data_IF_235648398713
#
_entry.id   IF_235648398713
#
_cell.length_a   1.000
_cell.length_b   1.000
_cell.length_c   1.000
_cell.angle_alpha   90.00
_cell.angle_beta   90.00
_cell.angle_gamma   90.00
#
_symmetry.space_group_name_H-M   'P 1'
#
loop_
_entity.id
_entity.type
_entity.pdbx_description
1 polymer ?
#
# COMPACT_ATOMS: atom_id res chain seq x y z
N UNK A 1 -32.03 -18.44 6.76
CA UNK A 1 -33.56 -17.97 7.27
C UNK A 1 -34.05 -18.66 8.71
N UNK A 2 -34.69 -18.00 9.52
CA UNK A 2 -34.83 -18.24 10.93
C UNK A 2 -36.52 -18.36 10.60
N UNK A 3 -37.45 -19.09 10.91
CA UNK A 3 -39.07 -19.02 11.06
C UNK A 3 -39.41 -18.34 12.43
N UNK A 4 -40.09 -17.00 12.62
CA UNK A 4 -40.50 -16.30 14.31
C UNK A 4 -41.57 -16.25 14.16
N UNK A 5 -42.44 -16.55 15.63
CA UNK A 5 -43.53 -16.35 16.01
C UNK A 5 -43.80 -15.47 16.73
N UNK A 6 -42.69 -14.01 16.93
CA UNK A 6 -43.19 -12.98 17.49
C UNK A 6 -43.39 -11.45 16.58
N UNK A 7 -44.04 -10.86 17.13
CA UNK A 7 -44.54 -9.53 16.62
C UNK A 7 -42.87 -8.62 15.59
N UNK A 8 -43.16 -8.25 14.71
CA UNK A 8 -41.95 -7.78 13.90
C UNK A 8 -41.74 -6.29 14.69
N UNK A 9 -41.79 -5.87 15.19
CA UNK A 9 -41.53 -4.86 16.54
C UNK A 9 -40.68 -4.97 17.73
N UNK A 10 -41.27 -6.28 17.90
CA UNK A 10 -40.26 -7.09 19.49
C UNK A 10 -39.69 -8.10 18.81
N UNK A 11 -39.22 -8.31 17.79
CA UNK A 11 -37.86 -8.99 17.02
C UNK A 11 -36.94 -8.22 16.89
N UNK A 12 -35.81 -8.52 17.49
CA UNK A 12 -34.18 -7.59 17.79
C UNK A 12 -33.60 -9.00 17.12
N UNK A 13 -32.27 -8.67 16.28
CA UNK A 13 -31.42 -9.79 15.82
C UNK A 13 -30.27 -9.39 15.45
N UNK A 14 -29.12 -10.16 15.65
CA UNK A 14 -27.76 -9.12 15.43
C UNK A 14 -27.91 -8.92 14.03
N UNK A 15 -28.93 -9.25 13.00
CA UNK A 15 -28.62 -7.78 11.94
C UNK A 15 -29.26 -6.89 12.36
N UNK A 16 -30.50 -6.42 13.06
CA UNK A 16 -30.49 -4.90 13.78
C UNK A 16 -29.74 -4.50 14.48
N UNK A 17 -28.77 -5.24 15.34
CA UNK A 17 -27.86 -4.79 16.30
C UNK A 17 -26.60 -3.82 15.45
N UNK A 18 -26.25 -4.61 14.36
CA UNK A 18 -25.12 -4.55 13.13
C UNK A 18 -25.86 -3.19 12.56
N UNK A 19 -27.14 -2.52 12.29
CA UNK A 19 -27.36 -1.36 11.84
C UNK A 19 -27.92 -1.68 10.58
N UNK A 20 -28.42 -3.31 10.30
CA UNK A 20 -28.45 -3.20 9.17
C UNK A 20 -30.59 -3.82 9.03
N UNK A 21 -31.25 -3.37 8.00
CA UNK A 21 -32.73 -3.77 8.29
C UNK A 21 -33.13 -5.08 8.52
N UNK A 22 -34.40 -5.60 9.04
CA UNK A 22 -35.00 -6.50 9.12
C UNK A 22 -36.01 -6.84 8.05
N UNK A 23 -35.86 -7.67 6.74
CA UNK A 23 -36.55 -8.10 5.91
C UNK A 23 -37.85 -9.22 6.44
N UNK A 24 -38.97 -9.26 6.77
CA UNK A 24 -40.07 -10.49 6.84
C UNK A 24 -41.08 -10.94 5.93
N UNK A 25 -40.81 -11.96 5.59
CA UNK A 25 -41.51 -12.93 4.79
C UNK A 25 -42.79 -13.39 4.99
N UNK A 26 -43.91 -12.93 4.99
CA UNK A 26 -44.90 -13.08 5.88
C UNK A 26 -45.66 -14.22 5.15
N UNK A 27 -45.62 -15.53 5.86
CA UNK A 27 -45.67 -16.73 5.34
C UNK A 27 -47.35 -16.95 5.55
N UNK A 28 -47.89 -18.14 4.80
CA UNK A 28 -49.07 -18.65 4.96
C UNK A 28 -48.66 -20.15 5.54
N UNK A 29 -49.86 -20.77 6.16
CA UNK A 29 -49.51 -22.36 5.98
C UNK A 29 -49.50 -23.09 4.64
N UNK A 30 -50.43 -22.41 3.69
CA UNK A 30 -50.40 -22.90 2.65
C UNK A 30 -49.20 -22.19 1.66
N UNK A 31 -48.61 -21.60 2.07
CA UNK A 31 -47.43 -21.11 1.33
C UNK A 31 -46.10 -21.09 1.39
N UNK A 32 -46.34 -21.59 2.85
CA UNK A 32 -44.95 -21.99 3.44
C UNK A 32 -43.45 -22.11 2.39
N UNK A 33 -43.91 -23.17 1.68
CA UNK A 33 -42.76 -23.95 1.11
C UNK A 33 -42.04 -22.98 0.18
N UNK A 34 -43.60 -22.01 -0.73
CA UNK A 34 -43.00 -21.13 -2.00
C UNK A 34 -41.92 -19.68 -0.74
N UNK A 35 -42.76 -19.18 0.42
CA UNK A 35 -42.47 -18.50 0.71
C UNK A 35 -41.04 -18.03 1.66
N UNK A 36 -40.65 -19.96 1.51
CA UNK A 36 -39.08 -20.09 2.51
C UNK A 36 -38.16 -19.98 1.18
N UNK A 37 -38.70 -20.69 0.10
CA UNK A 37 -37.43 -20.38 -1.44
C UNK A 37 -37.65 -18.95 -0.93
N UNK A 38 -38.73 -17.77 -1.46
CA UNK A 38 -38.64 -16.75 -1.83
C UNK A 38 -37.26 -16.27 -0.42
N UNK A 39 -37.74 -16.11 0.55
CA UNK A 39 -36.88 -16.06 1.61
C UNK A 39 -35.30 -16.60 1.41
N UNK A 40 -34.90 -17.33 1.09
CA UNK A 40 -33.36 -18.23 0.86
C UNK A 40 -33.21 -17.57 -0.31
N UNK A 41 -33.81 -17.52 -1.48
CA UNK A 41 -33.33 -16.56 -2.72
C UNK A 41 -32.85 -15.16 -2.08
N UNK A 42 -33.72 -14.22 -0.77
CA UNK A 42 -33.43 -12.88 -0.92
C UNK A 42 -32.39 -12.75 0.18
N UNK A 43 -32.25 -14.08 0.68
CA UNK A 43 -30.77 -14.06 1.67
C UNK A 43 -29.81 -14.12 0.97
N UNK A 44 -30.01 -15.09 -0.10
CA UNK A 44 -28.67 -15.11 -0.73
C UNK A 44 -28.51 -14.29 -1.75
N UNK A 45 -29.13 -13.30 -2.67
CA UNK A 45 -28.69 -12.16 -3.17
C UNK A 45 -28.21 -10.61 -2.38
N UNK A 46 -28.75 -10.61 -1.04
CA UNK A 46 -28.48 -9.72 0.07
C UNK A 46 -26.76 -9.87 0.55
N UNK A 47 -26.51 -11.40 0.71
CA UNK A 47 -25.20 -11.54 1.39
C UNK A 47 -24.76 -10.92 2.38
N UNK A 48 -25.66 -11.22 3.86
CA UNK A 48 -25.29 -10.56 4.90
C UNK A 48 -26.01 -9.02 5.11
N UNK A 49 -26.60 -7.95 3.80
CA UNK A 49 -26.93 -6.86 3.77
C UNK A 49 -28.21 -6.65 4.77
N UNK A 50 -29.17 -7.67 4.93
CA UNK A 50 -30.58 -7.41 5.82
C UNK A 50 -30.94 -8.37 6.54
N UNK A 51 -31.12 -8.77 7.17
CA UNK A 51 -31.61 -9.94 8.39
C UNK A 51 -33.13 -10.68 7.54
N UNK A 52 -33.15 -11.93 7.01
CA UNK A 52 -34.05 -12.29 6.54
C UNK A 52 -34.48 -13.33 7.09
N UNK A 53 -36.22 -13.08 7.77
CA UNK A 53 -36.90 -13.73 8.69
C UNK A 53 -37.88 -14.13 7.87
N UNK A 54 -38.70 -15.22 7.90
CA UNK A 54 -39.95 -15.90 7.68
C UNK A 54 -41.04 -15.88 9.43
N UNK A 55 -41.99 -15.17 9.04
CA UNK A 55 -43.19 -14.56 10.00
C UNK A 55 -44.42 -15.49 9.82
N UNK A 56 -44.44 -16.08 10.33
CA UNK A 56 -46.15 -17.28 10.43
C UNK A 56 -47.18 -15.76 10.71
N UNK A 57 -47.97 -15.95 9.41
CA UNK A 57 -49.51 -14.99 9.53
C UNK A 57 -50.55 -15.55 10.88
N UNK A 58 -50.13 -17.03 11.41
CA UNK A 58 -51.19 -17.33 11.94
C UNK A 58 -50.68 -17.34 13.69
N UNK A 59 -49.45 -16.68 13.61
CA UNK A 59 -48.90 -16.85 14.80
C UNK A 59 -49.19 -15.48 16.22
N UNK A 60 -49.66 -14.25 15.59
CA UNK A 60 -49.50 -13.14 16.51
C UNK A 60 -51.03 -12.88 15.85
N UNK A 61 -51.99 -12.13 16.63
CA UNK A 61 -52.65 -10.79 15.99
C UNK A 61 -52.20 -9.92 15.68
N UNK A 62 -51.23 -10.18 14.15
CA UNK A 62 -51.40 -8.78 13.45
C UNK A 62 -52.54 -8.12 12.52
N UNK A 63 -52.80 -7.68 13.12
CA UNK A 63 -54.35 -7.56 12.45
C UNK A 63 -53.77 -6.35 10.77
N UNK A 64 -52.88 -6.97 9.95
CA UNK A 64 -52.07 -6.83 8.84
C UNK A 64 -53.12 -7.29 7.78
N UNK A 65 -52.98 -6.28 6.67
CA UNK A 65 -54.01 -7.09 5.87
C UNK A 65 -53.09 -7.80 4.97
N UNK A 66 -54.57 -8.62 4.74
CA UNK A 66 -53.49 -10.27 3.67
C UNK A 66 -53.25 -9.64 2.54
N UNK A 67 -52.95 -8.57 1.74
CA UNK A 67 -52.21 -7.87 0.59
C UNK A 67 -50.96 -7.86 0.89
N UNK A 68 -50.35 -7.50 1.86
CA UNK A 68 -48.91 -7.10 1.92
C UNK A 68 -48.32 -8.51 2.41
N UNK A 69 -47.16 -8.47 1.87
CA UNK A 69 -46.62 -10.39 1.86
C UNK A 69 -45.25 -10.21 2.54
N UNK A 70 -44.78 -8.90 2.34
CA UNK A 70 -43.20 -8.35 3.23
C UNK A 70 -43.75 -6.90 4.15
N UNK A 71 -43.14 -7.31 5.19
CA UNK A 71 -42.59 -6.21 6.04
C UNK A 71 -40.75 -6.00 6.07
N UNK A 72 -40.92 -4.51 6.56
CA UNK A 72 -39.43 -4.41 6.64
C UNK A 72 -39.49 -3.16 7.50
N UNK A 73 -38.45 -3.89 8.41
CA UNK A 73 -37.87 -3.19 9.86
C UNK A 73 -36.51 -1.94 9.94
N UNK A 74 -36.76 -0.90 9.78
CA UNK A 74 -35.42 -0.07 9.57
C UNK A 74 -34.92 0.23 11.38
N UNK A 75 -33.46 0.56 11.03
CA UNK A 75 -32.53 0.64 12.01
C UNK A 75 -32.96 1.89 13.05
N UNK A 76 -33.32 2.83 12.43
CA UNK A 76 -34.08 3.86 13.09
C UNK A 76 -35.26 3.27 13.83
N UNK A 77 -34.75 3.92 15.39
CA UNK A 77 -35.86 3.51 16.24
C UNK A 77 -37.30 3.54 16.54
N UNK A 78 -37.76 5.07 16.29
CA UNK A 78 -38.65 5.49 15.98
C UNK A 78 -39.75 5.22 14.87
N UNK A 79 -38.93 4.64 13.60
CA UNK A 79 -39.49 4.36 12.43
C UNK A 79 -40.75 2.76 12.43
N UNK A 80 -41.44 3.20 12.40
CA UNK A 80 -42.86 2.20 12.15
C UNK A 80 -42.25 0.98 11.49
N UNK A 81 -42.79 -0.41 11.58
CA UNK A 81 -42.24 -1.14 10.44
C UNK A 81 -43.42 -0.83 8.91
N UNK A 82 -42.51 -0.99 7.94
CA UNK A 82 -43.25 -0.67 6.79
C UNK A 82 -43.79 -1.78 6.30
N UNK A 83 -44.90 -2.03 5.51
CA UNK A 83 -45.87 -3.16 4.85
C UNK A 83 -46.10 -3.04 3.95
N UNK A 84 -45.38 -3.86 2.64
CA UNK A 84 -45.26 -3.80 1.17
C UNK A 84 -46.24 -4.99 0.68
N UNK A 85 -46.45 -5.53 -0.90
CA UNK A 85 -46.78 -6.26 -1.70
C UNK A 85 -46.00 -6.01 -2.85
N UNK A 86 -44.94 -7.26 -3.00
CA UNK A 86 -43.74 -7.20 -3.77
C UNK A 86 -44.32 -8.51 -4.46
N UNK A 87 -44.01 -8.56 -5.96
CA UNK A 87 -44.19 -9.37 -6.75
C UNK A 87 -42.97 -10.81 -6.57
N UNK A 88 -41.93 -10.61 -6.16
CA UNK A 88 -40.85 -11.22 -6.36
C UNK A 88 -39.53 -10.91 -5.31
N UNK A 89 -38.69 -12.20 -5.60
CA UNK A 89 -37.35 -11.71 -4.59
C UNK A 89 -36.48 -10.46 -5.46
N UNK A 90 -36.66 -10.08 -6.31
CA UNK A 90 -35.90 -9.16 -7.21
C UNK A 90 -36.15 -7.41 -6.77
N UNK A 91 -37.80 -7.74 -6.76
CA UNK A 91 -37.75 -6.36 -6.21
C UNK A 91 -37.96 -6.09 -4.93
N UNK A 92 -37.85 -7.08 -3.77
CA UNK A 92 -37.62 -7.05 -2.34
C UNK A 92 -36.35 -6.21 -1.88
N UNK A 93 -34.85 -7.19 -3.00
CA UNK A 93 -33.78 -6.74 -2.82
C UNK A 93 -33.49 -5.51 -3.73
N UNK A 94 -34.26 -4.76 -4.58
CA UNK A 94 -34.24 -3.43 -5.07
C UNK A 94 -34.74 -2.41 -4.44
N UNK A 95 -35.57 -2.73 -3.77
CA UNK A 95 -36.03 -2.07 -2.30
C UNK A 95 -34.94 -2.10 -1.50
N UNK A 96 -33.85 -2.66 -0.79
CA UNK A 96 -33.11 -2.27 0.03
C UNK A 96 -32.10 -1.92 -0.58
N UNK A 97 -31.59 -2.31 -2.02
CA UNK A 97 -30.55 -1.53 -2.51
C UNK A 97 -30.99 0.10 -3.07
N UNK A 98 -32.26 0.72 -2.97
CA UNK A 98 -32.27 1.83 -3.41
C UNK A 98 -32.50 2.66 -1.85
N UNK A 99 -32.69 1.84 -1.20
CA UNK A 99 -33.36 2.90 0.08
C UNK A 99 -31.61 3.24 0.66
N UNK A 100 -30.57 3.10 0.24
CA UNK A 100 -29.16 3.54 0.25
C UNK A 100 -28.86 4.41 -0.65
N UNK A 101 -29.97 4.89 -1.33
CA UNK A 101 -29.84 5.98 -2.59
C UNK A 101 -30.39 7.35 -2.30
N UNK A 102 -31.40 7.35 -1.41
CA UNK A 102 -32.20 8.16 -0.63
C UNK A 102 -31.44 9.40 0.09
N UNK A 103 -30.25 10.01 -0.36
CA UNK A 103 -30.10 11.32 0.59
C UNK A 103 -29.68 11.94 -0.73
N UNK A 104 -30.63 13.60 -0.39
CA UNK A 104 -31.09 14.53 -1.51
C UNK A 104 -29.24 15.40 -1.48
N UNK A 105 -28.86 15.49 -2.87
CA UNK A 105 -28.07 16.59 -3.35
C UNK A 105 -28.46 17.69 -2.91
N UNK A 106 -27.68 18.58 -2.48
CA UNK A 106 -27.93 20.49 -2.10
C UNK A 106 -26.47 21.26 -2.04
N UNK A 107 -26.22 21.44 -3.56
CA UNK A 107 -25.64 23.03 -3.37
C UNK A 107 -26.48 23.65 -2.70
N UNK A 108 -26.38 24.45 -1.52
CA UNK A 108 -26.24 26.13 -1.26
C UNK A 108 -24.93 26.61 0.26
N UNK A 109 -24.10 27.31 -0.24
CA UNK A 109 -23.17 27.84 1.08
C UNK A 109 -24.41 28.25 1.64
N UNK A 110 -23.66 28.48 3.28
CA UNK A 110 -23.53 29.26 4.48
C UNK A 110 -22.57 28.43 5.23
N UNK A 111 -21.41 28.96 5.89
CA UNK A 111 -20.39 29.08 6.85
C UNK A 111 -21.09 28.85 8.12
N UNK A 112 -20.88 27.58 8.88
CA UNK A 112 -20.77 27.64 10.03
C UNK A 112 -20.28 26.86 11.14
N UNK A 113 -19.41 27.33 11.66
CA UNK A 113 -18.11 26.97 12.81
C UNK A 113 -18.45 26.33 13.64
N UNK A 114 -18.43 24.87 13.83
CA UNK A 114 -18.61 24.10 15.48
C UNK A 114 -17.48 23.47 15.20
N UNK A 115 -16.12 23.86 15.87
CA UNK A 115 -15.64 23.55 16.99
C UNK A 115 -15.94 21.95 17.51
N UNK A 116 -14.90 21.11 17.24
CA UNK A 116 -14.28 20.20 18.19
C UNK A 116 -15.20 20.36 19.58
N UNK A 117 -16.52 19.19 19.66
CA UNK A 117 -16.11 18.44 20.95
C UNK A 117 -16.25 17.05 20.80
N UNK A 118 -15.67 16.76 21.71
CA UNK A 118 -15.05 15.15 21.57
C UNK A 118 -16.57 14.36 21.70
N UNK A 119 -16.82 13.63 20.83
CA UNK A 119 -17.87 12.59 21.29
C UNK A 119 -17.59 11.38 21.24
N UNK A 120 -16.90 11.17 22.33
CA UNK A 120 -16.29 10.25 23.30
C UNK A 120 -18.06 9.24 23.99
N UNK A 121 -18.29 8.32 22.83
CA UNK A 121 -19.45 7.29 23.32
C UNK A 121 -20.02 6.89 22.93
N UNK A 122 -20.19 5.83 21.49
CA UNK A 122 -20.65 4.78 21.23
C UNK A 122 -19.42 3.93 20.84
N UNK A 123 -18.36 3.35 21.50
CA UNK A 123 -17.92 2.34 21.34
C UNK A 123 -18.39 0.99 20.90
N UNK A 124 -18.44 0.56 19.65
CA UNK A 124 -19.68 -0.31 19.11
C UNK A 124 -18.74 -1.71 19.58
N UNK A 125 -19.20 -2.15 21.08
CA UNK A 125 -18.64 -3.30 21.64
C UNK A 125 -17.57 -4.56 21.11
N UNK A 126 -18.06 -4.72 19.73
CA UNK A 126 -17.41 -5.60 18.75
C UNK A 126 -16.59 -5.45 18.01
N UNK A 127 -16.22 -3.81 17.20
CA UNK A 127 -15.21 -3.58 16.55
C UNK A 127 -13.96 -3.08 17.66
N UNK A 128 -14.24 -3.09 19.01
CA UNK A 128 -12.97 -2.91 19.89
C UNK A 128 -12.41 -3.80 19.57
N UNK A 129 -12.47 -5.20 19.72
CA UNK A 129 -12.05 -6.50 20.15
C UNK A 129 -11.37 -6.56 18.31
N UNK A 130 -11.33 -6.17 17.26
CA UNK A 130 -10.56 -6.05 16.11
C UNK A 130 -9.44 -5.51 16.17
N UNK A 131 -9.55 -4.29 16.36
CA UNK A 131 -8.56 -3.16 16.72
C UNK A 131 -7.79 -3.75 18.00
N UNK A 132 -6.80 -4.40 17.56
CA UNK A 132 -5.78 -4.30 18.60
C UNK A 132 -4.60 -2.69 18.12
N UNK A 133 -4.05 -2.98 19.28
CA UNK A 133 -2.94 -1.65 19.20
C UNK A 133 -2.08 -1.76 17.49
N UNK A 134 -2.55 -1.77 16.82
CA UNK A 134 -2.66 -1.85 15.48
C UNK A 134 -3.36 -0.20 14.66
N UNK A 135 -2.71 0.75 14.62
CA UNK A 135 -2.79 1.76 13.99
C UNK A 135 -3.64 1.36 12.53
N UNK A 136 -2.91 0.69 11.90
CA UNK A 136 -2.98 0.24 10.16
C UNK A 136 -4.55 -0.33 10.16
N UNK A 137 -5.02 -1.13 11.76
CA UNK A 137 -6.13 -1.88 11.12
C UNK A 137 -7.44 -0.71 11.91
N UNK A 138 -6.73 -0.38 12.98
CA UNK A 138 -7.83 1.34 13.26
C UNK A 138 -8.27 1.96 12.00
N UNK A 139 -7.35 2.34 10.63
CA UNK A 139 -7.63 3.47 9.48
C UNK A 139 -8.38 2.65 8.82
N UNK A 140 -8.40 1.32 8.72
CA UNK A 140 -9.28 0.12 7.69
C UNK A 140 -10.66 0.42 8.30
N UNK A 141 -10.85 0.71 9.79
CA UNK A 141 -12.41 0.56 10.37
C UNK A 141 -13.04 1.63 9.57
N UNK A 142 -11.64 2.71 10.02
CA UNK A 142 -12.56 4.16 9.85
C UNK A 142 -12.85 4.36 8.16
N UNK A 143 -12.26 3.66 7.68
CA UNK A 143 -12.41 4.32 5.82
C UNK A 143 -13.14 2.96 5.28
N UNK A 144 -13.40 2.00 5.64
CA UNK A 144 -14.62 1.02 5.63
C UNK A 144 -15.49 0.63 4.73
N UNK A 145 -16.28 2.11 5.25
CA UNK A 145 -17.41 2.89 3.97
C UNK A 145 -17.19 3.68 3.37
N UNK A 146 -16.19 3.67 2.60
CA UNK A 146 -15.60 4.60 1.48
C UNK A 146 -15.17 3.60 -0.05
N UNK A 147 -16.22 4.24 -0.66
CA UNK A 147 -15.86 3.80 -2.05
C UNK A 147 -14.72 3.73 -2.50
N UNK A 148 -13.90 2.84 -2.97
CA UNK A 148 -12.64 3.17 -3.57
C UNK A 148 -12.67 3.45 -5.51
N UNK A 149 -12.14 4.47 -5.99
CA UNK A 149 -12.66 4.71 -7.47
C UNK A 149 -11.76 3.82 -8.08
N UNK A 150 -11.82 2.63 -8.36
CA UNK A 150 -10.87 1.78 -9.25
C UNK A 150 -11.03 1.59 -10.84
N UNK A 151 -11.66 2.36 -11.38
CA UNK A 151 -11.43 2.78 -12.62
C UNK A 151 -10.24 2.69 -13.31
N UNK A 152 -9.21 2.89 -12.72
CA UNK A 152 -8.45 3.07 -13.16
C UNK A 152 -7.08 1.91 -13.33
N UNK A 153 -7.75 0.68 -12.72
CA UNK A 153 -6.90 -0.55 -12.14
C UNK A 153 -7.35 -2.04 -12.54
N UNK A 154 -7.15 -2.61 -13.67
CA UNK A 154 -7.72 -3.64 -14.15
C UNK A 154 -7.92 -4.76 -13.23
N UNK A 155 -9.38 -5.44 -12.77
CA UNK A 155 -9.52 -6.61 -12.11
C UNK A 155 -9.01 -7.58 -12.45
N UNK A 156 -7.92 -8.39 -12.39
CA UNK A 156 -7.45 -9.51 -13.02
C UNK A 156 -7.89 -11.11 -12.33
N UNK A 157 -8.62 -11.67 -13.24
CA UNK A 157 -9.07 -12.80 -13.05
C UNK A 157 -8.14 -13.72 -13.81
N UNK A 158 -8.59 -15.62 -13.15
CA UNK A 158 -7.41 -16.63 -13.60
C UNK A 158 -7.68 -16.40 -15.14
N UNK A 159 -8.95 -16.25 -15.82
CA UNK A 159 -9.31 -16.20 -17.32
C UNK A 159 -8.17 -15.25 -17.99
N UNK A 160 -8.43 -13.33 -17.39
CA UNK A 160 -7.62 -12.18 -17.86
C UNK A 160 -6.14 -11.89 -17.42
N UNK A 161 -5.76 -12.75 -17.01
CA UNK A 161 -4.83 -12.54 -16.32
C UNK A 161 -3.66 -12.46 -17.16
N UNK A 162 -3.70 -13.81 -18.02
CA UNK A 162 -2.50 -13.68 -19.29
C UNK A 162 -2.65 -13.00 -20.46
N UNK A 163 -3.64 -12.68 -20.85
CA UNK A 163 -4.57 -11.67 -21.76
C UNK A 163 -4.02 -10.15 -21.86
N UNK A 164 -4.33 -9.82 -20.35
CA UNK A 164 -3.87 -8.40 -19.82
C UNK A 164 -2.45 -8.41 -19.58
N UNK A 165 -1.56 -9.12 -19.51
CA UNK A 165 -0.25 -9.22 -19.70
C UNK A 165 0.65 -8.77 -20.78
N UNK A 166 -0.32 -9.22 -21.79
CA UNK A 166 0.41 -9.06 -23.18
C UNK A 166 -0.05 -8.06 -23.77
N UNK A 167 -0.62 -7.23 -23.58
CA UNK A 167 -1.21 -5.86 -24.27
C UNK A 167 -0.10 -4.93 -23.52
N UNK A 168 0.05 -4.58 -22.67
CA UNK A 168 0.86 -3.79 -22.58
C UNK A 168 2.37 -4.17 -22.27
N UNK A 169 3.24 -3.51 -22.20
CA UNK A 169 5.00 -3.44 -22.13
C UNK A 169 5.46 -3.51 -21.00
N UNK A 170 4.60 -2.86 -19.92
CA UNK A 170 4.59 -2.77 -18.32
C UNK A 170 3.58 -3.31 -18.01
N UNK A 171 3.02 -3.96 -17.09
CA UNK A 171 1.89 -4.19 -16.23
C UNK A 171 2.16 -4.09 -14.51
N UNK A 172 1.86 -3.39 -13.46
CA UNK A 172 2.34 -3.11 -12.55
C UNK A 172 1.12 -4.40 -11.80
N UNK A 173 1.02 -5.35 -11.07
CA UNK A 173 0.14 -5.99 -10.57
C UNK A 173 0.38 -5.97 -9.02
N UNK A 174 -0.85 -5.82 -8.37
CA UNK A 174 -1.51 -5.46 -6.67
C UNK A 174 -1.94 -7.25 -6.46
N UNK A 175 -1.48 -7.79 -5.23
CA UNK A 175 -1.93 -9.16 -5.59
C UNK A 175 -2.54 -8.73 -3.87
N UNK A 176 -3.54 -8.85 -3.78
CA UNK A 176 -4.04 -8.61 -2.25
C UNK A 176 -5.18 -9.73 -1.48
N UNK A 177 -5.36 -9.21 -0.49
CA UNK A 177 -6.62 -9.93 0.14
C UNK A 177 -7.41 -9.03 0.56
N UNK A 178 -8.91 -9.40 -0.07
CA UNK A 178 -9.90 -8.09 0.46
C UNK A 178 -10.32 -8.17 1.91
N UNK A 179 -9.63 -9.01 3.03
CA UNK A 179 -10.12 -9.14 4.29
C UNK A 179 -8.74 -8.85 5.26
N UNK A 180 -8.00 -8.54 4.99
CA UNK A 180 -6.53 -8.16 4.85
C UNK A 180 -6.07 -6.24 4.88
N UNK A 181 -6.15 -5.96 6.11
CA UNK A 181 -5.92 -4.73 6.90
C UNK A 181 -5.06 -3.32 5.80
N UNK A 182 -3.67 -4.82 5.67
CA UNK A 182 -2.47 -4.04 5.11
C UNK A 182 -2.71 -4.10 3.92
N UNK A 183 -3.74 -4.91 3.29
CA UNK A 183 -3.79 -4.64 1.60
C UNK A 183 -4.52 -3.72 1.46
N UNK A 184 -5.70 -3.49 2.36
CA UNK A 184 -6.52 -2.50 2.06
C UNK A 184 -6.21 -0.91 2.23
N UNK A 185 -5.11 -0.70 2.99
CA UNK A 185 -4.58 0.42 3.00
C UNK A 185 -3.40 0.29 1.74
N UNK A 186 -2.63 -0.71 1.12
CA UNK A 186 -1.85 -0.73 0.13
C UNK A 186 -2.60 -0.32 -1.17
N UNK A 187 -3.90 -0.51 -1.33
CA UNK A 187 -4.96 -0.45 -2.22
C UNK A 187 -5.27 1.36 -2.03
N UNK A 188 -5.17 1.86 -1.21
CA UNK A 188 -5.42 3.56 -1.15
C UNK A 188 -3.95 4.26 -1.73
N UNK A 189 -2.83 3.58 -1.46
CA UNK A 189 -1.68 4.17 -1.99
C UNK A 189 -1.62 3.96 -3.36
N UNK A 190 -1.75 2.54 -3.79
CA UNK A 190 -1.87 1.90 -5.25
C UNK A 190 -3.13 3.35 -5.87
N UNK A 191 -3.84 3.85 -5.30
CA UNK A 191 -4.86 4.19 -6.19
C UNK A 191 -4.31 5.36 -6.63
N UNK A 192 -3.58 6.15 -5.57
CA UNK A 192 -2.79 7.14 -5.99
C UNK A 192 -1.79 7.16 -6.81
N UNK A 193 -1.10 5.91 -6.97
CA UNK A 193 -0.14 5.43 -8.24
C UNK A 193 -0.92 5.81 -9.46
N UNK A 194 -2.35 4.98 -9.09
CA UNK A 194 -2.92 4.78 -10.47
C UNK A 194 -3.37 6.03 -11.38
N UNK A 195 -3.86 7.56 -10.36
CA UNK A 195 -4.09 8.50 -10.58
C UNK A 195 -2.79 9.47 -11.45
N UNK A 196 -1.41 9.20 -10.38
CA UNK A 196 -0.48 9.63 -11.09
C UNK A 196 0.17 9.30 -12.51
N UNK A 197 -0.02 7.92 -12.93
CA UNK A 197 0.09 7.42 -14.15
C UNK A 197 -1.05 7.75 -14.81
N UNK A 198 -1.96 8.92 -14.92
CA UNK A 198 -3.02 8.58 -15.96
C UNK A 198 -2.45 9.19 -17.08
N UNK A 199 -2.60 8.76 -17.86
CA UNK A 199 -1.98 9.77 -19.93
C UNK A 199 -0.58 8.59 -20.07
N UNK A 200 0.12 7.53 -18.98
CA UNK A 200 1.29 7.09 -19.55
C UNK A 200 0.88 5.74 -20.35
N UNK A 201 0.55 5.93 -21.69
CA UNK A 201 0.02 3.81 -22.31
C UNK A 201 0.98 3.33 -21.99
N UNK A 202 2.01 3.54 -21.48
CA UNK A 202 3.04 1.94 -21.62
C UNK A 202 2.87 1.46 -20.24
N UNK A 203 2.72 1.77 -19.18
CA UNK A 203 1.55 1.39 -18.39
C UNK A 203 0.94 0.86 -17.50
N UNK A 204 0.81 -0.27 -17.20
CA UNK A 204 -0.79 -0.61 -17.13
C UNK A 204 -0.56 -0.82 -15.60
N UNK A 205 -1.74 -0.46 -14.77
CA UNK A 205 -1.93 -0.80 -12.96
C UNK A 205 -3.02 -2.03 -13.35
N UNK A 206 -2.70 -3.09 -12.35
CA UNK A 206 -3.70 -4.13 -11.92
C UNK A 206 -3.99 -5.09 -10.90
N UNK A 207 -5.01 -5.36 -10.30
CA UNK A 207 -5.07 -6.06 -9.08
C UNK A 207 -5.89 -7.36 -9.24
N UNK A 208 -5.16 -8.72 -8.41
CA UNK A 208 -5.62 -9.66 -8.27
C UNK A 208 -5.64 -10.00 -6.73
N UNK A 209 -7.55 -10.37 -6.42
CA UNK A 209 -8.11 -10.85 -5.32
C UNK A 209 -7.43 -11.81 -5.24
N UNK A 210 -6.64 -12.26 -4.02
CA UNK A 210 -6.30 -13.82 -4.07
C UNK A 210 -7.14 -14.46 -2.72
N UNK A 211 -7.92 -14.01 -2.58
CA UNK A 211 -9.22 -14.60 -2.04
C UNK A 211 -10.22 -14.99 -2.85
N UNK A 212 -10.33 -14.16 -3.90
CA UNK A 212 -11.20 -14.82 -4.51
C UNK A 212 -10.49 -15.98 -6.10
N UNK A 213 -9.09 -15.38 -5.92
CA UNK A 213 -8.44 -16.24 -7.27
C UNK A 213 -6.95 -17.03 -6.28
N UNK A 214 -7.16 -17.65 -5.43
CA UNK A 214 -5.82 -18.50 -4.52
C UNK A 214 -5.32 -19.52 -5.58
N UNK A 215 -5.96 -20.00 -6.98
CA UNK A 215 -4.85 -20.91 -7.64
C UNK A 215 -4.15 -19.87 -8.26
N UNK A 216 -4.84 -19.23 -8.95
CA UNK A 216 -3.69 -17.98 -9.89
C UNK A 216 -2.46 -17.33 -8.52
N UNK A 217 -2.78 -17.17 -7.28
CA UNK A 217 -2.07 -16.37 -6.79
C UNK A 217 -0.74 -17.37 -6.32
N UNK A 218 -1.17 -19.02 -6.01
CA UNK A 218 -0.02 -19.53 -5.52
C UNK A 218 0.65 -20.25 -7.14
N UNK A 219 0.20 -20.31 -8.46
CA UNK A 219 0.97 -20.03 -9.38
C UNK A 219 1.90 -19.02 -9.74
N UNK A 220 1.50 -18.22 -9.29
CA UNK A 220 2.70 -16.85 -9.18
C UNK A 220 3.23 -16.45 -7.99
N UNK A 221 3.18 -17.97 -7.26
CA UNK A 221 4.06 -17.68 -5.92
C UNK A 221 4.02 -16.87 -4.94
N UNK A 222 2.68 -16.12 -4.62
CA UNK A 222 2.24 -14.88 -3.67
C UNK A 222 2.20 -16.22 -2.59
N UNK A 223 3.14 -15.95 -1.60
CA UNK A 223 3.31 -16.44 -0.21
C UNK A 223 2.61 -15.70 0.90
N UNK A 224 2.40 -14.36 0.83
CA UNK A 224 1.83 -13.04 1.80
C UNK A 224 1.71 -12.23 1.06
N UNK A 225 0.45 -11.44 1.55
CA UNK A 225 -0.06 -10.52 0.92
C UNK A 225 -0.09 -8.96 2.16
N UNK A 226 0.14 -7.76 1.27
CA UNK A 226 0.03 -7.35 -0.38
C UNK A 226 1.29 -7.24 -0.84
N UNK A 227 1.60 -8.10 -1.80
CA UNK A 227 2.54 -8.10 -2.71
C UNK A 227 2.00 -7.62 -4.17
N UNK A 228 3.13 -6.49 -4.93
CA UNK A 228 3.12 -6.23 -5.76
C UNK A 228 4.45 -6.35 -6.51
N UNK A 229 4.23 -6.65 -8.16
CA UNK A 229 4.87 -7.02 -8.87
C UNK A 229 4.70 -6.55 -10.56
N UNK A 230 6.05 -6.33 -10.72
CA UNK A 230 6.31 -5.15 -12.17
C UNK A 230 5.93 -6.77 -12.83
N UNK A 231 5.27 -6.38 -14.30
CA UNK A 231 5.35 -7.70 -14.85
C UNK A 231 5.96 -7.40 -16.59
N UNK A 232 7.04 -7.70 -17.41
CA UNK A 232 6.75 -7.46 -18.60
C UNK A 232 6.26 -8.69 -19.73
N UNK A 233 6.10 -7.78 -20.82
CA UNK A 233 5.10 -8.41 -22.10
C UNK A 233 6.06 -10.24 -21.98
N UNK A 234 7.18 -9.78 -21.48
CA UNK A 234 7.95 -11.50 -21.63
C UNK A 234 7.42 -12.29 -20.87
N UNK A 235 6.61 -12.05 -19.68
CA UNK A 235 5.90 -12.54 -18.41
C UNK A 235 7.26 -12.75 -17.55
N UNK A 236 8.54 -12.25 -17.57
CA UNK A 236 9.57 -11.65 -16.31
C UNK A 236 8.89 -10.97 -15.51
N UNK A 237 9.07 -10.66 -14.26
CA UNK A 237 8.72 -10.17 -13.37
C UNK A 237 9.76 -9.62 -12.25
N UNK A 238 9.50 -8.60 -11.61
CA UNK A 238 10.18 -8.26 -10.38
C UNK A 238 9.40 -7.78 -9.10
N UNK A 239 9.41 -8.14 -8.02
CA UNK A 239 8.80 -8.31 -7.03
C UNK A 239 9.04 -7.16 -6.26
N UNK A 240 7.91 -6.72 -5.72
CA UNK A 240 8.51 -4.98 -5.01
C UNK A 240 8.91 -5.66 -3.63
N UNK A 241 9.10 -4.83 -2.63
CA UNK A 241 9.97 -5.22 -1.61
C UNK A 241 10.19 -3.79 -0.60
N UNK A 242 9.67 -3.01 -1.18
CA UNK A 242 9.81 -1.47 -0.79
C UNK A 242 8.89 -1.34 -0.08
N UNK A 243 8.88 0.09 0.48
CA UNK A 243 7.54 0.82 1.49
C UNK A 243 6.12 1.02 0.71
N UNK A 244 5.61 0.41 1.22
CA UNK A 244 4.12 0.93 0.29
C UNK A 244 3.28 1.95 0.25
N UNK A 245 4.26 3.42 0.09
CA UNK A 245 3.74 4.49 0.01
C UNK A 245 4.01 5.14 -1.20
N UNK A 246 3.07 6.02 -1.87
CA UNK A 246 2.92 6.25 -3.59
C UNK A 246 4.44 6.64 -4.00
N UNK A 247 4.99 7.40 -3.25
CA UNK A 247 6.22 8.45 -4.34
C UNK A 247 7.58 6.73 -4.29
N UNK A 248 7.37 5.72 -3.15
CA UNK A 248 8.66 4.69 -3.79
C UNK A 248 7.72 3.67 -4.62
N UNK A 249 6.62 3.53 -4.74
CA UNK A 249 5.82 2.45 -5.74
C UNK A 249 5.85 3.26 -6.66
N UNK A 250 5.89 4.32 -7.32
CA UNK A 250 6.22 5.32 -8.77
C UNK A 250 7.42 5.10 -9.03
N UNK A 251 8.28 5.66 -7.92
CA UNK A 251 9.51 5.11 -8.03
C UNK A 251 9.73 3.72 -8.49
N UNK A 252 9.34 2.97 -7.74
CA UNK A 252 10.00 1.53 -8.20
C UNK A 252 9.54 0.80 -10.13
N UNK A 253 8.42 1.55 -10.15
CA UNK A 253 7.43 1.64 -11.47
C UNK A 253 8.09 2.08 -12.24
N UNK A 254 8.33 3.30 -12.33
CA UNK A 254 9.27 3.96 -13.38
C UNK A 254 11.22 3.45 -13.61
N UNK A 255 11.86 2.86 -12.66
CA UNK A 255 12.91 2.08 -12.55
C UNK A 255 12.61 1.13 -13.46
N UNK A 256 12.13 0.26 -12.77
CA UNK A 256 11.49 -1.17 -13.66
C UNK A 256 11.42 -1.36 -14.84
N UNK A 257 10.72 -0.07 -15.60
CA UNK A 257 10.42 -0.20 -17.12
C UNK A 257 12.42 -0.59 -17.71
N UNK A 258 13.40 0.52 -17.56
CA UNK A 258 14.44 0.42 -18.04
C UNK A 258 15.30 -1.41 -17.83
N UNK A 259 15.90 -2.09 -18.43
CA UNK A 259 17.23 -2.74 -18.83
C UNK A 259 17.92 -2.68 -17.29
N UNK A 260 18.21 -3.74 -16.61
CA UNK A 260 19.59 -3.26 -15.37
C UNK A 260 20.30 -4.44 -15.22
N UNK A 261 21.42 -4.54 -15.38
CA UNK A 261 22.58 -3.59 -15.87
C UNK A 261 22.11 -3.08 -17.43
N UNK A 262 21.76 -1.66 -17.69
CA UNK A 262 21.94 -1.06 -19.25
C UNK A 262 23.10 -1.07 -19.61
N UNK A 263 23.40 -1.90 -20.99
CA UNK A 263 25.17 -1.87 -21.49
C UNK A 263 25.64 -0.42 -22.55
N UNK A 264 25.91 0.04 -22.11
CA UNK A 264 26.94 1.19 -22.70
C UNK A 264 28.20 0.64 -23.29
N UNK A 265 28.12 1.36 -24.76
CA UNK A 265 28.73 0.96 -25.57
C UNK A 265 30.32 2.34 -25.82
N UNK A 266 29.63 3.44 -25.24
CA UNK A 266 30.56 4.41 -25.55
C UNK A 266 31.08 5.58 -25.03
N UNK A 267 31.97 6.11 -24.67
CA UNK A 267 32.37 6.82 -23.40
C UNK A 267 31.25 8.30 -24.01
N UNK A 268 30.70 8.93 -24.78
CA UNK A 268 29.63 9.73 -24.68
C UNK A 268 28.45 9.32 -23.90
N UNK A 269 28.57 8.11 -23.92
CA UNK A 269 27.29 7.17 -23.58
C UNK A 269 27.12 7.03 -22.37
N UNK A 270 28.09 6.66 -21.55
CA UNK A 270 28.73 7.12 -19.89
C UNK A 270 28.90 8.60 -19.80
N UNK A 271 28.71 9.30 -19.71
CA UNK A 271 28.75 10.71 -19.15
C UNK A 271 27.24 11.49 -19.62
N UNK A 272 26.59 10.89 -20.57
CA UNK A 272 25.14 11.05 -20.24
C UNK A 272 24.41 10.23 -19.32
N UNK A 273 24.66 8.67 -19.38
CA UNK A 273 24.27 8.13 -18.27
C UNK A 273 24.40 8.84 -16.76
N UNK A 274 25.50 9.03 -16.74
CA UNK A 274 26.19 9.49 -15.55
C UNK A 274 25.59 11.26 -14.89
N UNK A 275 25.46 11.88 -16.10
CA UNK A 275 24.58 12.92 -15.92
C UNK A 275 23.42 13.35 -15.82
N UNK A 276 22.49 12.66 -16.35
CA UNK A 276 21.08 12.31 -16.92
C UNK A 276 20.69 13.13 -15.66
N UNK A 277 19.06 14.29 -15.40
CA UNK A 277 18.55 15.06 -14.52
C UNK A 277 17.40 14.40 -15.26
N UNK A 278 16.93 13.93 -16.27
CA UNK A 278 15.65 13.73 -16.48
C UNK A 278 14.58 13.34 -16.19
N UNK A 279 14.77 12.24 -15.01
CA UNK A 279 14.36 11.68 -14.30
C UNK A 279 14.37 11.95 -12.77
N UNK A 280 13.38 12.69 -11.87
CA UNK A 280 13.27 12.93 -10.89
C UNK A 280 13.22 11.61 -9.62
N UNK A 281 13.42 10.43 -10.53
CA UNK A 281 13.33 8.97 -9.50
C UNK A 281 14.64 8.55 -9.41
N UNK A 282 15.46 9.09 -10.36
CA UNK A 282 17.10 8.75 -10.47
C UNK A 282 17.97 9.65 -9.81
N UNK A 283 18.19 9.12 -8.37
CA UNK A 283 18.57 10.30 -7.37
C UNK A 283 20.10 9.44 -7.40
N UNK A 284 20.70 8.19 -8.24
CA UNK A 284 21.66 7.46 -8.01
C UNK A 284 22.22 6.89 -9.19
N UNK A 285 22.84 6.87 -9.88
CA UNK A 285 23.09 5.93 -11.27
C UNK A 285 24.73 5.17 -10.54
N UNK A 286 24.46 3.56 -10.66
CA UNK A 286 25.57 2.91 -10.56
C UNK A 286 26.31 2.49 -11.99
N UNK A 287 27.59 2.42 -12.36
CA UNK A 287 28.06 2.28 -13.47
C UNK A 287 29.52 1.34 -12.73
N UNK A 288 28.94 -0.21 -13.60
CA UNK A 288 30.67 -0.71 -13.36
C UNK A 288 30.89 -1.20 -14.32
N UNK A 289 32.07 -1.05 -14.22
CA UNK A 289 33.36 -1.04 -15.12
C UNK A 289 34.26 -2.14 -15.05
N UNK A 290 34.64 -3.36 -16.36
CA UNK A 290 34.67 -4.35 -16.44
C UNK A 290 35.91 -4.25 -17.19
N UNK A 291 37.17 -5.19 -17.05
CA UNK A 291 37.82 -5.60 -18.53
C UNK A 291 37.19 -6.50 -19.20
N UNK A 292 37.44 -6.97 -20.35
CA UNK A 292 36.76 -8.29 -21.26
C UNK A 292 36.95 -9.97 -20.94
N UNK A 293 38.34 -9.71 -19.97
CA UNK A 293 38.44 -11.24 -19.38
C UNK A 293 37.99 -11.20 -17.96
N UNK A 294 36.96 -10.31 -17.13
CA UNK A 294 36.38 -9.96 -16.11
C UNK A 294 35.25 -10.74 -15.74
N UNK A 295 34.96 -12.15 -16.96
CA UNK A 295 33.91 -12.75 -16.92
C UNK A 295 32.79 -13.04 -15.68
N UNK A 296 33.57 -13.39 -14.76
CA UNK A 296 32.87 -14.24 -13.34
C UNK A 296 32.50 -12.64 -12.53
N UNK A 297 33.03 -11.61 -12.40
CA UNK A 297 33.09 -10.19 -11.73
C UNK A 297 31.85 -9.15 -12.87
N UNK A 298 31.45 -9.79 -13.97
CA UNK A 298 31.10 -9.31 -15.06
C UNK A 298 29.37 -10.17 -14.57
N UNK A 299 29.36 -11.02 -14.57
CA UNK A 299 28.06 -11.56 -14.39
C UNK A 299 27.53 -11.41 -12.78
N UNK A 300 28.18 -11.38 -12.08
CA UNK A 300 27.72 -11.60 -10.62
C UNK A 300 27.23 -9.68 -10.41
N UNK A 301 27.71 -8.49 -11.41
CA UNK A 301 27.20 -7.47 -11.33
C UNK A 301 26.04 -7.28 -12.20
N UNK A 302 25.64 -8.29 -13.08
CA UNK A 302 24.63 -8.35 -13.86
C UNK A 302 23.53 -9.03 -13.06
N UNK A 303 23.61 -9.98 -12.44
CA UNK A 303 22.54 -10.47 -11.28
C UNK A 303 22.23 -9.64 -9.88
N UNK A 304 23.49 -8.96 -9.68
CA UNK A 304 23.32 -7.61 -8.78
C UNK A 304 22.01 -6.67 -9.03
N UNK A 305 22.26 -6.21 -10.64
CA UNK A 305 21.48 -5.29 -11.05
C UNK A 305 20.19 -5.18 -11.51
N UNK A 306 20.41 -7.29 -12.01
CA UNK A 306 18.47 -7.44 -11.73
C UNK A 306 17.64 -7.22 -10.29
N UNK A 307 18.89 -7.87 -9.49
CA UNK A 307 17.92 -7.85 -7.78
C UNK A 307 17.61 -6.16 -7.70
N UNK A 308 18.47 -5.36 -8.16
CA UNK A 308 18.12 -3.83 -7.73
C UNK A 308 17.33 -3.31 -8.68
N UNK A 309 16.83 -4.07 -9.44
CA UNK A 309 15.67 -3.41 -10.75
C UNK A 309 14.80 -2.74 -10.27
N UNK A 310 14.62 -1.76 -9.92
CA UNK A 310 13.32 -0.58 -9.66
C UNK A 310 13.77 0.18 -8.40
N UNK A 311 14.98 -0.05 -7.90
CA UNK A 311 15.60 0.98 -7.05
C UNK A 311 16.45 1.68 -6.95
N UNK A 312 17.69 1.10 -8.18
CA UNK A 312 18.60 2.07 -8.58
C UNK A 312 18.82 1.23 -10.02
N UNK A 313 19.37 2.63 -11.02
CA UNK A 313 19.68 2.40 -12.12
C UNK A 313 21.43 2.02 -12.16
N UNK A 314 21.24 0.86 -12.71
CA UNK A 314 22.57 0.23 -13.04
C UNK A 314 22.90 0.33 -14.32
N UNK A 315 24.28 0.67 -15.04
CA UNK A 315 24.98 0.45 -16.00
C UNK A 315 26.08 -0.37 -16.11
N UNK A 316 26.11 -0.77 -17.24
CA UNK A 316 27.41 -1.83 -17.74
C UNK A 316 28.00 -1.39 -18.70
N UNK A 317 29.82 -1.34 -18.56
CA UNK A 317 30.99 -0.76 -19.78
C UNK A 317 31.79 -1.91 -19.50
N UNK A 318 32.07 -2.53 -20.50
CA UNK A 318 33.29 -3.41 -20.71
C UNK A 318 34.36 -3.74 -22.12
N UNK A 319 34.06 -2.51 -22.53
CA UNK A 319 35.06 -2.62 -24.28
C UNK A 319 35.88 -2.61 -23.69
N UNK A 320 37.10 -2.44 -25.35
CA UNK A 320 38.50 -2.63 -25.06
C UNK A 320 39.06 -1.75 -24.46
N UNK A 321 38.41 -0.05 -24.32
CA UNK A 321 38.42 1.28 -23.61
C UNK A 321 38.45 1.12 -22.46
N UNK A 322 37.84 0.25 -21.65
CA UNK A 322 37.60 -0.03 -20.12
C UNK A 322 38.76 0.69 -19.29
N UNK A 323 40.51 0.73 -19.63
CA UNK A 323 41.28 1.17 -18.94
C UNK A 323 41.59 2.48 -19.00
N UNK A 324 40.84 3.02 -20.26
CA UNK A 324 41.23 4.58 -20.51
C UNK A 324 39.69 4.85 -19.14
N UNK A 325 38.89 4.65 -18.78
CA UNK A 325 37.93 4.88 -18.15
C UNK A 325 38.39 4.58 -16.51
N UNK A 326 39.24 3.67 -16.62
CA UNK A 326 39.94 3.10 -14.94
C UNK A 326 41.04 4.13 -14.81
N UNK A 327 41.68 4.87 -15.63
CA UNK A 327 42.30 5.71 -15.24
C UNK A 327 42.15 7.38 -15.15
N UNK A 328 40.75 7.45 -16.16
CA UNK A 328 40.01 8.79 -15.69
C UNK A 328 38.91 8.59 -14.81
N UNK A 329 38.77 8.01 -13.94
CA UNK A 329 38.25 7.89 -12.35
C UNK A 329 39.29 7.63 -11.45
N UNK A 330 40.97 7.51 -11.69
CA UNK A 330 41.82 6.89 -10.87
C UNK A 330 41.30 5.52 -10.07
N UNK A 331 40.65 4.43 -10.48
CA UNK A 331 40.40 3.62 -9.89
C UNK A 331 40.70 2.28 -10.96
N UNK A 332 41.15 1.62 -10.03
CA UNK A 332 41.94 -0.22 -10.73
C UNK A 332 40.59 -0.83 -11.24
N UNK A 333 40.02 -1.65 -12.03
CA UNK A 333 39.21 -2.44 -12.87
C UNK A 333 39.51 -3.71 -11.92
N UNK A 334 38.24 -4.47 -11.46
CA UNK A 334 37.15 -4.25 -11.87
C UNK A 334 36.81 -3.10 -10.53
N UNK A 335 35.72 -1.68 -11.70
CA UNK A 335 35.70 -0.90 -10.65
C UNK A 335 33.84 -0.42 -10.80
N UNK A 336 33.45 -0.07 -9.50
CA UNK A 336 31.85 0.55 -9.35
C UNK A 336 32.08 1.87 -9.21
N UNK A 337 31.74 2.56 -10.05
CA UNK A 337 30.75 4.51 -10.03
C UNK A 337 29.74 4.50 -9.86
N UNK A 338 29.58 5.26 -9.14
CA UNK A 338 28.41 6.04 -8.39
C UNK A 338 28.30 7.42 -8.45
N UNK A 339 27.59 8.50 -9.51
CA UNK A 339 27.19 8.86 -9.35
C UNK A 339 25.76 9.52 -8.84
N UNK A 340 26.33 10.83 -8.60
CA UNK A 340 24.57 11.42 -7.90
C UNK A 340 24.75 13.23 -8.69
N UNK A 341 23.33 12.87 -9.83
CA UNK A 341 23.58 14.10 -10.87
C UNK A 341 23.11 15.20 -10.14
N UNK A 342 22.49 15.50 -8.97
CA UNK A 342 21.98 16.59 -8.44
C UNK A 342 22.72 17.39 -7.83
N UNK A 343 23.72 16.54 -7.12
CA UNK A 343 25.28 17.76 -6.68
C UNK A 343 26.52 17.13 -7.45
N UNK A 344 25.95 16.77 -8.97
CA UNK A 344 27.34 16.53 -9.43
C UNK A 344 28.82 15.82 -8.93
N UNK A 345 28.30 14.92 -7.95
CA UNK A 345 28.70 14.16 -6.85
C UNK A 345 29.41 12.64 -8.02
N UNK A 346 30.26 12.23 -7.85
CA UNK A 346 30.73 11.03 -8.64
C UNK A 346 32.07 10.50 -7.59
N UNK A 347 31.81 8.85 -7.23
CA UNK A 347 32.63 8.37 -6.25
C UNK A 347 32.43 7.09 -6.97
N UNK A 348 34.03 6.50 -6.90
CA UNK A 348 34.59 5.27 -7.74
C UNK A 348 35.46 4.35 -6.56
N UNK A 349 34.88 3.38 -6.57
CA UNK A 349 35.47 2.10 -5.95
C UNK A 349 35.99 1.21 -6.30
N UNK A 350 37.24 0.31 -5.74
CA UNK A 350 37.39 -1.02 -6.82
C UNK A 350 36.50 -1.92 -5.80
N UNK A 351 36.39 -2.94 -6.83
CA UNK A 351 35.15 -4.11 -6.57
C UNK A 351 36.37 -5.63 -6.15
N UNK A 352 36.64 -5.06 -4.50
CA UNK A 352 37.54 -6.40 -4.19
C UNK A 352 36.81 -7.71 -4.18
N UNK A 353 35.52 -7.70 -3.99
CA UNK A 353 34.64 -9.03 -3.80
C UNK A 353 33.69 -8.93 -4.86
N UNK A 354 33.61 -9.79 -5.70
CA UNK A 354 32.50 -10.07 -7.35
C UNK A 354 31.29 -11.27 -6.51
N UNK A 355 31.30 -11.83 -5.22
CA UNK A 355 29.76 -12.47 -5.27
C UNK A 355 28.69 -11.54 -5.20
N UNK A 356 27.79 -12.26 -5.98
CA UNK A 356 26.07 -11.24 -6.04
C UNK A 356 25.73 -10.24 -4.76
N UNK A 357 25.68 -10.98 -3.63
CA UNK A 357 25.38 -10.63 -2.71
C UNK A 357 26.30 -9.39 -2.21
N UNK A 358 26.95 -9.23 -1.77
CA UNK A 358 27.72 -8.33 -1.77
C UNK A 358 28.22 -7.24 -2.25
N UNK A 359 27.96 -7.13 -3.76
CA UNK A 359 27.45 -6.43 -4.44
C UNK A 359 26.25 -5.50 -4.49
N UNK A 360 25.50 -6.33 -4.83
CA UNK A 360 24.14 -6.03 -3.52
C UNK A 360 24.08 -4.72 -2.46
N UNK A 361 24.97 -5.45 -1.54
CA UNK A 361 24.97 -4.69 0.40
C UNK A 361 26.13 -3.71 -0.07
N UNK A 362 26.72 -3.63 -0.85
CA UNK A 362 27.91 -2.56 -1.34
C UNK A 362 27.15 -1.38 -2.00
N UNK A 363 26.22 -1.74 -3.34
CA UNK A 363 25.12 -0.90 -3.84
C UNK A 363 24.29 -0.49 -2.68
N UNK A 364 23.80 -0.81 -2.00
CA UNK A 364 22.65 -0.53 -1.24
C UNK A 364 23.03 0.82 0.08
N UNK A 365 24.23 0.06 0.18
CA UNK A 365 25.34 1.21 1.13
C UNK A 365 25.30 2.24 0.74
N UNK A 366 25.83 2.15 -0.24
CA UNK A 366 26.67 3.32 -1.11
C UNK A 366 25.63 4.39 -1.59
N UNK A 367 24.01 3.94 -1.42
CA UNK A 367 22.92 5.07 -1.86
C UNK A 367 22.47 5.52 -0.78
N UNK A 368 22.72 5.36 0.57
CA UNK A 368 22.72 6.03 2.08
C UNK A 368 23.14 7.53 1.84
N UNK A 369 22.47 8.21 2.67
CA UNK A 369 23.22 9.41 2.96
C UNK A 369 24.47 9.57 3.93
N UNK A 370 25.54 10.38 4.27
CA UNK A 370 26.09 10.68 5.77
C UNK A 370 25.62 10.85 6.50
N UNK A 371 24.59 11.81 6.37
CA UNK A 371 23.67 12.59 7.42
C UNK A 371 22.38 12.70 7.04
N UNK A 372 21.50 11.54 7.20
CA UNK A 372 20.03 11.44 6.92
C UNK A 372 19.12 12.56 7.49
N UNK A 373 18.22 12.25 7.36
CA UNK A 373 16.96 12.72 8.23
C UNK A 373 16.37 10.74 8.16
N UNK A 374 16.05 10.85 9.54
CA UNK A 374 15.59 9.32 9.53
C UNK A 374 14.14 9.75 9.33
N UNK A 375 13.58 8.95 8.74
CA UNK A 375 12.01 8.59 8.80
C UNK A 375 11.50 7.43 9.35
N UNK A 376 10.25 6.90 9.07
CA UNK A 376 9.54 5.68 9.28
C UNK A 376 10.30 4.82 8.08
N UNK A 377 10.03 5.30 6.79
CA UNK A 377 10.52 5.04 5.55
C UNK A 377 11.81 4.40 5.36
N UNK A 378 12.67 5.07 5.46
CA UNK A 378 14.36 4.67 5.55
C UNK A 378 14.99 3.99 6.60
N UNK A 379 14.66 3.78 7.74
CA UNK A 379 14.96 3.66 9.10
C UNK A 379 15.62 2.46 8.93
N UNK A 380 15.26 1.33 8.36
CA UNK A 380 14.79 0.03 8.16
C UNK A 380 16.08 -0.38 7.51
N UNK A 381 16.84 0.55 6.39
CA UNK A 381 17.79 0.54 5.57
C UNK A 381 18.74 0.91 6.07
N UNK A 382 19.26 1.61 7.20
CA UNK A 382 19.99 2.27 8.40
C UNK A 382 20.12 1.15 9.15
N UNK A 383 19.27 0.57 9.67
CA UNK A 383 19.22 -0.10 11.01
C UNK A 383 19.75 -1.87 9.86
N UNK A 384 19.66 -2.48 9.23
CA UNK A 384 20.37 -3.00 8.61
C UNK A 384 22.27 -3.12 8.87
N UNK A 385 22.13 -1.86 8.86
CA UNK A 385 24.02 -1.30 9.18
C UNK A 385 24.51 -2.42 10.32
N UNK A 386 23.72 -2.32 11.14
CA UNK A 386 24.23 -2.80 12.60
C UNK A 386 25.22 -1.62 13.30
N UNK A 387 24.95 -0.41 13.27
CA UNK A 387 25.35 0.02 13.82
C UNK A 387 24.35 1.27 14.71
N UNK A 388 25.07 1.58 15.93
CA UNK A 388 24.07 2.13 17.11
C UNK A 388 24.09 3.91 16.21
N UNK A 389 22.88 4.66 16.69
CA UNK A 389 22.52 6.03 15.57
C UNK A 389 22.92 6.84 16.95
N UNK A 390 23.47 8.02 16.03
CA UNK A 390 23.57 9.51 16.52
C UNK A 390 22.50 10.03 16.25
N UNK A 391 21.63 10.36 16.95
CA UNK A 391 20.18 10.99 16.64
C UNK A 391 20.58 12.37 17.05
N UNK A 392 20.28 13.42 16.22
CA UNK A 392 19.96 14.99 16.59
C UNK A 392 18.39 15.29 16.24
N UNK A 393 17.82 15.18 17.73
CA UNK A 393 16.62 15.12 17.56
C UNK A 393 16.20 16.89 17.00
N UNK A 394 15.26 17.21 16.30
CA UNK A 394 14.91 18.69 16.02
C UNK A 394 13.55 19.26 16.10
N UNK A 395 12.62 20.35 16.56
CA UNK A 395 11.86 20.77 16.00
C UNK A 395 11.31 21.59 14.77
N UNK A 396 11.29 20.96 13.76
CA UNK A 396 11.58 21.66 11.78
C UNK A 396 12.88 21.63 11.73
N UNK A 397 13.85 21.84 10.76
CA UNK A 397 15.19 21.61 9.94
C UNK A 397 15.88 22.44 11.26
N UNK A 398 16.80 21.56 11.46
CA UNK A 398 17.91 21.72 12.27
C UNK A 398 18.99 23.27 11.57
N UNK A 399 19.13 23.78 12.67
CA UNK A 399 20.55 25.20 12.37
C UNK A 399 21.19 25.00 11.20
N UNK A 400 21.60 25.57 10.50
CA UNK A 400 22.88 25.18 9.17
C UNK A 400 24.44 24.92 10.36
N UNK A 401 24.26 25.28 11.57
CA UNK A 401 25.69 25.37 11.98
C UNK A 401 25.77 23.71 12.62
N UNK A 402 24.32 23.44 13.69
CA UNK A 402 24.49 21.87 14.41
C UNK A 402 24.34 21.03 13.12
N UNK A 403 24.17 21.66 12.12
CA UNK A 403 23.97 20.35 10.60
C UNK A 403 25.85 20.15 9.97
N UNK A 404 26.11 21.52 10.34
CA UNK A 404 27.30 21.48 9.90
C UNK A 404 28.46 20.70 10.38
N UNK A 405 28.59 21.08 12.05
CA UNK A 405 29.10 20.54 13.24
C UNK A 405 29.04 18.67 13.33
N UNK A 406 27.85 18.34 13.19
CA UNK A 406 27.31 16.77 13.10
C UNK A 406 27.80 16.31 11.86
N UNK A 407 27.61 16.89 10.55
CA UNK A 407 28.79 16.38 9.54
C UNK A 407 29.76 16.11 9.31
N UNK A 408 30.69 17.55 10.22
CA UNK A 408 31.95 16.85 10.94
C UNK A 408 31.96 15.41 11.38
N UNK A 409 31.52 15.42 12.37
CA UNK A 409 31.24 14.07 13.19
C UNK A 409 31.07 13.04 12.12
N UNK A 410 30.17 13.22 11.45
CA UNK A 410 29.55 11.73 10.40
C UNK A 410 31.33 10.94 9.48
N UNK A 411 31.85 12.47 9.34
CA UNK A 411 33.04 12.06 8.07
C UNK A 411 34.40 11.79 9.16
N UNK A 412 34.08 12.11 9.97
CA UNK A 412 35.27 12.24 10.74
C UNK A 412 35.79 10.26 11.17
N UNK A 413 36.78 9.99 12.12
CA UNK A 413 37.13 8.97 11.95
C UNK A 413 36.07 8.36 12.95
N UNK A 414 35.61 8.49 13.65
CA UNK A 414 34.02 7.67 14.49
C UNK A 414 33.09 7.23 13.73
N UNK A 415 33.08 7.49 11.69
CA UNK A 415 32.12 7.18 10.96
C UNK A 415 31.81 5.66 10.90
N UNK A 416 32.83 4.89 11.38
CA UNK A 416 33.07 3.44 11.70
C UNK A 416 32.14 3.03 13.05
N UNK A 417 32.01 3.82 13.85
CA UNK A 417 31.44 3.32 15.07
C UNK A 417 29.71 3.50 15.26
N UNK A 418 29.14 4.52 14.50
CA UNK A 418 28.15 5.07 14.43
C UNK A 418 27.43 5.38 13.27
N UNK A 419 25.88 5.49 13.10
CA UNK A 419 25.67 6.85 11.85
C UNK A 419 25.20 7.80 12.63
N UNK A 420 25.75 9.05 12.40
CA UNK A 420 24.99 10.15 12.25
C UNK A 420 23.64 10.69 11.40
N UNK A 421 22.55 11.23 12.19
CA UNK A 421 21.94 11.01 11.63
C UNK A 421 20.76 12.12 12.71
N UNK A 422 19.21 12.78 12.09
CA UNK A 422 18.83 13.71 12.36
C UNK A 422 17.35 12.97 12.79
N UNK A 423 16.14 13.76 12.78
CA UNK A 423 15.35 13.15 12.63
C UNK A 423 14.26 14.70 13.55
N UNK A 424 12.98 14.86 12.73
CA UNK A 424 12.53 15.66 12.46
C UNK A 424 11.09 15.60 13.08
N UNK A 425 10.82 16.19 14.32
CA UNK A 425 9.58 15.72 15.73
C UNK A 425 8.35 16.07 14.74
N UNK A 426 8.49 17.10 14.10
CA UNK A 426 7.14 17.48 13.18
C UNK A 426 6.81 16.57 11.94
N UNK A 427 7.37 16.05 11.41
CA UNK A 427 7.73 15.12 10.32
C UNK A 427 7.41 13.33 11.09
N UNK A 428 8.26 13.36 12.21
CA UNK A 428 8.15 11.73 12.45
C UNK A 428 7.54 11.72 14.03
N UNK A 429 6.15 12.01 14.25
CA UNK A 429 5.43 11.68 15.22
C UNK A 429 6.38 10.91 16.26
N UNK A 430 6.29 9.89 15.86
CA UNK A 430 6.84 8.60 16.88
C UNK A 430 8.20 9.31 17.33
N UNK A 431 8.90 10.06 16.61
CA UNK A 431 10.31 11.00 17.47
C UNK A 431 9.81 11.34 19.10
N UNK A 432 8.86 11.53 19.32
CA UNK A 432 8.19 12.38 20.96
C UNK A 432 8.04 11.72 21.40
N UNK A 433 7.38 10.16 20.91
CA UNK A 433 7.63 8.40 21.65
C UNK A 433 8.72 7.98 22.03
N UNK A 434 9.92 7.74 21.42
CA UNK A 434 11.41 7.79 21.16
C UNK A 434 11.65 8.53 22.46
N UNK A 435 11.43 10.24 22.47
CA UNK A 435 12.42 10.69 23.68
C UNK A 435 11.48 10.80 24.78
N UNK A 436 10.35 10.30 25.11
CA UNK A 436 9.40 9.93 26.19
C UNK A 436 10.08 8.86 26.96
N UNK A 437 10.40 7.80 25.50
CA UNK A 437 11.08 5.96 26.51
C UNK A 437 12.09 6.69 27.14
N UNK A 438 13.29 7.36 26.72
CA UNK A 438 14.14 7.89 27.26
C UNK A 438 14.07 8.18 28.45
N UNK A 439 13.55 9.51 28.35
CA UNK A 439 13.63 10.60 29.48
C UNK A 439 12.29 10.87 30.17
N UNK A 440 11.10 9.79 30.03
CA UNK A 440 9.94 10.20 30.79
C UNK A 440 8.92 11.04 29.88
N UNK A 441 8.20 11.95 31.34
CA UNK A 441 7.41 13.03 30.62
C UNK A 441 8.15 14.54 30.85
N UNK A 442 9.44 14.19 31.57
CA UNK A 442 10.78 15.41 31.06
C UNK A 442 11.47 15.62 30.24
N UNK A 443 11.16 15.45 29.18
CA UNK A 443 11.72 15.41 27.65
C UNK A 443 12.82 16.76 28.20
N UNK A 444 14.18 16.91 27.58
CA UNK A 444 14.98 17.81 27.32
C UNK A 444 14.54 18.77 26.08
N UNK A 445 14.98 20.18 26.02
CA UNK A 445 14.62 20.85 24.87
C UNK A 445 14.64 20.32 24.01
N UNK A 446 14.71 20.41 22.61
CA UNK A 446 15.23 20.13 21.19
C UNK A 446 16.09 21.78 20.71
N UNK A 447 17.25 21.53 20.30
CA UNK A 447 18.03 20.32 19.56
C UNK A 447 18.22 19.99 20.40
N UNK A 448 18.07 18.24 20.55
CA UNK A 448 18.72 17.20 21.46
C UNK A 448 19.43 15.83 20.69
N UNK A 449 20.98 15.90 20.72
CA UNK A 449 21.52 14.99 20.59
C UNK A 449 21.43 13.56 21.73
N UNK A 450 21.27 12.44 20.88
CA UNK A 450 21.24 11.28 21.68
C UNK A 450 21.71 10.00 20.92
N UNK A 451 22.13 9.44 21.48
CA UNK A 451 22.80 8.25 21.14
C UNK A 451 22.39 6.64 21.43
N UNK A 452 21.56 6.31 20.75
CA UNK A 452 20.82 5.33 20.27
C UNK A 452 21.20 3.75 20.07
#
# INVERSE_FOLDING_TARGET
VVEVTAHPEKISTTHLQLGLPLIFILSQEETLEADKRIAESVAWQLLGKAGVLLLSRNSVGLEVSSRYNVAIKTVEEDMPVKYFTLKDADEIVALVKNGEQSKPSLDNKEEEIYEDEEDEGVEDENNEQEIQDDEVVESVVRDRKRELPLEHIHTLTEESFLSILAETNHTAVLFYASWEAVSLVVMQSFLEVAAQLKGTPEISLARVNCWDWPHLCLQENVTQFPIMKMYTKERAWLAYSGMWETKEMMKFIELSRNSCPVRLMTPEEIEEYLSDKTSPHRTVSVLGIFDSSMSEAREAFIEAGRILNGYVTTGIYYEEDATILSHKYNVPLPALLFAKPAIQQRNAFQLSQYNTQDIVKVIRHALLETFPEITVENLPDYFQMTKPLLILFSDGDPGEREVEEIKHVAIGEDHKTFIACWLNLKNTAVGRTILKAYFGNLVPPVPLLLWI
#
